data_IF_418021533862
#
_entry.id   IF_418021533862
#
_cell.length_a   1.000
_cell.length_b   1.000
_cell.length_c   1.000
_cell.angle_alpha   90.00
_cell.angle_beta   90.00
_cell.angle_gamma   90.00
#
_symmetry.space_group_name_H-M   'P 1'
#
loop_
_entity.id
_entity.type
_entity.pdbx_description
1 polymer ?
#
# COMPACT_ATOMS: atom_id res chain seq x y z
N UNK A 1 -3.17 2.76 -33.27
CA UNK A 1 -2.52 3.87 -32.03
C UNK A 1 -3.71 4.47 -31.47
N UNK A 2 -3.85 5.63 -32.02
CA UNK A 2 -5.32 6.74 -31.51
C UNK A 2 -5.73 6.70 -31.46
N UNK A 3 -6.63 5.53 -31.33
CA UNK A 3 -8.53 5.43 -30.29
C UNK A 3 -8.13 5.53 -29.11
N UNK A 4 -7.37 4.01 -29.00
CA UNK A 4 -7.43 4.03 -27.84
C UNK A 4 -6.52 4.33 -26.64
N UNK A 5 -5.30 4.78 -27.01
CA UNK A 5 -4.57 6.26 -26.05
C UNK A 5 -5.53 7.09 -25.85
N UNK A 6 -6.59 7.77 -26.76
CA UNK A 6 -7.58 8.67 -26.85
C UNK A 6 -8.32 8.73 -25.92
N UNK A 7 -8.95 6.83 -25.75
CA UNK A 7 -9.79 6.68 -24.97
C UNK A 7 -9.54 6.62 -23.52
N UNK A 8 -8.19 5.97 -23.17
CA UNK A 8 -7.93 6.38 -21.96
C UNK A 8 -7.18 7.14 -21.50
N UNK A 9 -6.96 8.26 -22.22
CA UNK A 9 -6.63 9.81 -21.80
C UNK A 9 -8.03 10.52 -21.56
N UNK A 10 -8.98 10.19 -22.02
CA UNK A 10 -10.30 11.05 -21.61
C UNK A 10 -11.16 10.31 -20.48
N UNK A 11 -10.65 8.92 -20.32
CA UNK A 11 -11.29 8.20 -19.08
C UNK A 11 -10.60 8.67 -18.55
N UNK A 12 -8.86 8.87 -18.34
CA UNK A 12 -7.76 9.37 -17.25
C UNK A 12 -8.63 11.37 -16.85
N UNK A 13 -9.06 11.83 -17.69
CA UNK A 13 -9.39 13.44 -17.91
C UNK A 13 -10.99 13.05 -16.90
N UNK A 14 -11.80 12.25 -17.00
CA UNK A 14 -12.87 11.89 -16.46
C UNK A 14 -12.37 11.53 -15.03
N UNK A 15 -11.72 10.57 -14.84
CA UNK A 15 -11.51 10.75 -13.36
C UNK A 15 -10.85 11.54 -12.63
N UNK A 16 -9.86 11.59 -12.98
CA UNK A 16 -9.50 13.19 -12.64
C UNK A 16 -10.59 14.20 -12.23
N UNK A 17 -11.34 14.41 -12.91
CA UNK A 17 -11.96 15.36 -12.55
C UNK A 17 -13.67 14.97 -11.43
N UNK A 18 -13.51 13.82 -11.87
CA UNK A 18 -14.29 13.06 -10.48
C UNK A 18 -14.20 13.00 -9.44
N UNK A 19 -12.58 12.77 -9.33
CA UNK A 19 -12.01 12.52 -7.86
C UNK A 19 -11.33 13.66 -7.77
N UNK A 20 -11.27 15.29 -8.52
CA UNK A 20 -10.16 15.73 -7.75
C UNK A 20 -11.03 16.29 -6.78
N UNK A 21 -9.69 16.77 -5.70
CA UNK A 21 -8.06 17.13 -5.69
C UNK A 21 -7.94 15.69 -4.83
N UNK A 22 -8.36 14.50 -4.79
CA UNK A 22 -8.36 13.34 -4.34
C UNK A 22 -8.62 13.51 -2.85
N UNK A 23 -8.97 12.04 -2.11
CA UNK A 23 -9.42 11.94 -0.51
C UNK A 23 -8.02 11.67 -0.11
N UNK A 24 -7.75 11.75 0.90
CA UNK A 24 -6.23 12.17 1.58
C UNK A 24 -6.92 11.20 3.00
N UNK A 25 -6.84 9.88 3.34
CA UNK A 25 -7.08 9.16 4.61
C UNK A 25 -6.02 9.72 5.22
N UNK A 26 -5.84 9.46 6.82
CA UNK A 26 -5.02 10.03 7.58
C UNK A 26 -3.50 9.59 7.26
N UNK A 27 -3.36 8.07 6.55
CA UNK A 27 -1.99 8.06 6.46
C UNK A 27 -1.02 8.99 5.65
N UNK A 28 -1.96 10.04 4.77
CA UNK A 28 -1.69 10.42 3.85
C UNK A 28 -1.47 11.87 4.13
N UNK A 29 -2.64 12.63 5.54
CA UNK A 29 -1.95 13.75 5.80
C UNK A 29 -0.80 13.59 7.31
N UNK A 30 -0.87 12.41 7.38
CA UNK A 30 0.71 12.52 8.19
C UNK A 30 1.90 12.43 6.76
N UNK A 31 1.88 11.72 5.81
CA UNK A 31 2.73 11.77 5.14
C UNK A 31 2.84 12.90 4.09
N UNK A 32 2.02 13.79 3.84
CA UNK A 32 1.83 15.43 3.07
C UNK A 32 2.18 16.49 4.53
N UNK A 33 2.07 16.16 5.78
CA UNK A 33 3.18 17.03 6.64
C UNK A 33 5.00 16.39 7.03
N UNK A 34 4.85 15.28 6.87
CA UNK A 34 6.33 14.91 6.66
C UNK A 34 6.75 15.44 5.22
N UNK A 35 6.26 15.59 4.27
CA UNK A 35 6.48 16.52 2.31
C UNK A 35 6.91 17.65 2.97
N UNK A 36 6.03 18.34 3.56
CA UNK A 36 6.10 20.22 4.18
C UNK A 36 7.35 20.35 4.60
N UNK A 37 7.54 19.51 5.66
CA UNK A 37 8.23 20.09 6.93
C UNK A 37 9.46 19.36 6.01
N UNK A 38 9.82 18.15 5.36
CA UNK A 38 10.71 18.00 5.04
C UNK A 38 11.72 16.77 6.17
N UNK A 39 10.91 16.79 7.22
CA UNK A 39 11.65 15.24 7.84
C UNK A 39 10.57 14.27 7.82
N UNK A 40 11.49 13.40 7.52
CA UNK A 40 10.69 11.88 7.35
C UNK A 40 10.91 10.82 8.24
N UNK A 41 10.31 9.79 8.68
CA UNK A 41 10.28 9.17 9.63
C UNK A 41 9.88 7.21 8.40
N UNK A 42 10.36 6.21 9.01
CA UNK A 42 10.21 4.78 8.40
C UNK A 42 8.97 4.60 8.64
N UNK A 43 7.92 5.22 9.53
CA UNK A 43 6.49 4.75 10.19
C UNK A 43 5.74 3.78 8.98
N UNK A 44 6.05 4.75 7.92
CA UNK A 44 5.31 4.41 6.97
C UNK A 44 6.74 4.43 6.10
N UNK A 45 7.21 3.77 4.48
CA UNK A 45 7.42 3.80 3.86
C UNK A 45 7.99 5.22 2.94
N UNK A 46 8.94 5.82 3.18
CA UNK A 46 9.00 7.56 3.07
C UNK A 46 9.17 8.09 1.63
N UNK A 47 8.87 6.91 0.72
CA UNK A 47 9.37 7.25 -0.63
C UNK A 47 7.88 8.39 -1.20
N UNK A 48 6.85 7.59 -0.41
CA UNK A 48 5.64 8.63 -1.30
C UNK A 48 5.77 9.90 -0.58
N UNK A 49 5.56 10.71 0.80
CA UNK A 49 6.24 11.71 1.31
C UNK A 49 7.31 12.90 0.16
N UNK A 50 8.75 11.41 -0.04
CA UNK A 50 9.73 12.41 -0.56
C UNK A 50 9.35 12.84 -1.91
N UNK A 51 9.09 11.68 -2.45
CA UNK A 51 7.97 12.42 -4.00
C UNK A 51 6.89 13.18 -4.13
N UNK A 52 6.08 13.21 -3.17
CA UNK A 52 4.99 14.16 -2.44
C UNK A 52 6.02 16.04 -2.61
N UNK A 53 6.85 15.61 -1.82
CA UNK A 53 7.85 17.11 -1.77
C UNK A 53 8.40 17.68 -2.96
N UNK A 54 8.63 16.40 -3.53
CA UNK A 54 9.51 17.00 -4.86
C UNK A 54 7.73 17.25 -6.30
N UNK A 55 6.76 17.36 -5.45
CA UNK A 55 5.81 17.40 -6.31
C UNK A 55 5.67 19.17 -6.15
N UNK A 56 5.22 19.24 -4.32
CA UNK A 56 5.36 20.46 -4.45
C UNK A 56 5.65 21.64 -4.95
N UNK A 57 6.31 22.22 -6.15
CA UNK A 57 5.89 22.86 -6.93
C UNK A 57 5.35 23.19 -7.82
N UNK A 58 4.11 21.82 -7.74
CA UNK A 58 3.09 21.69 -9.44
C UNK A 58 2.17 22.40 -8.39
N UNK A 59 2.19 22.45 -7.19
CA UNK A 59 0.57 22.99 -6.60
C UNK A 59 0.79 22.37 -5.28
N UNK A 60 -0.16 22.60 -4.28
CA UNK A 60 -0.56 22.40 -2.66
C UNK A 60 -1.49 21.14 -2.73
N UNK A 61 -1.95 20.23 -1.35
CA UNK A 61 -2.09 18.99 -1.51
C UNK A 61 -2.25 18.31 -1.78
N UNK A 62 -3.20 17.21 -2.17
CA UNK A 62 -3.47 15.94 -2.49
C UNK A 62 -3.54 15.71 -4.45
N UNK A 63 -3.83 16.75 -5.36
CA UNK A 63 -3.49 16.80 -6.58
C UNK A 63 -2.62 16.76 -7.26
N UNK A 64 -1.33 17.20 -7.33
CA UNK A 64 -0.10 16.59 -7.61
C UNK A 64 -0.15 14.92 -8.20
N UNK A 65 -0.24 14.65 -6.54
CA UNK A 65 0.33 12.98 -6.51
C UNK A 65 -1.11 12.30 -7.14
N UNK A 66 -2.43 12.78 -7.04
CA UNK A 66 -3.63 12.29 -7.99
C UNK A 66 -3.12 12.02 -9.02
N UNK A 67 -2.77 13.43 -9.83
CA UNK A 67 -2.81 13.28 -11.26
C UNK A 67 -1.28 12.13 -11.40
N UNK A 68 -0.76 12.41 -11.17
CA UNK A 68 0.86 11.15 -11.03
C UNK A 68 0.20 10.00 -11.02
N UNK A 69 -0.53 9.38 -9.95
CA UNK A 69 -1.82 8.25 -9.68
C UNK A 69 -2.18 7.58 -10.86
N UNK A 70 -3.34 8.19 -11.55
CA UNK A 70 -3.87 8.43 -12.47
C UNK A 70 -3.47 8.20 -13.26
N UNK A 71 -2.62 8.97 -13.70
CA UNK A 71 -1.37 8.90 -14.75
C UNK A 71 -0.57 7.86 -15.02
N UNK A 72 -0.16 7.20 -13.90
CA UNK A 72 0.18 5.87 -14.06
C UNK A 72 -0.78 4.70 -14.21
N UNK A 73 -2.25 4.51 -13.56
CA UNK A 73 -2.89 3.39 -13.67
C UNK A 73 -3.54 3.83 -15.70
N UNK A 74 -3.93 5.01 -16.21
CA UNK A 74 -4.82 5.06 -16.97
C UNK A 74 -3.31 4.75 -18.26
N UNK A 75 -2.27 5.27 -18.05
CA UNK A 75 -1.10 4.89 -19.01
C UNK A 75 -0.76 3.53 -19.29
N UNK A 76 -1.31 2.59 -18.24
CA UNK A 76 -0.60 1.03 -17.84
C UNK A 76 -2.24 0.48 -18.86
N UNK A 77 -3.36 0.42 -18.72
CA UNK A 77 -4.57 0.34 -19.17
C UNK A 77 -4.25 0.58 -20.49
N UNK A 78 -4.06 1.46 -20.75
CA UNK A 78 -4.10 2.14 -22.02
C UNK A 78 -3.22 1.41 -23.15
N UNK A 79 -2.21 1.42 -22.48
CA UNK A 79 -1.09 0.56 -23.17
C UNK A 79 -1.54 -0.92 -23.23
N UNK A 80 -1.97 -1.89 -22.77
CA UNK A 80 -2.52 -2.78 -22.72
C UNK A 80 -4.15 -3.27 -23.81
N UNK A 81 -4.60 -2.23 -23.43
CA UNK A 81 -5.90 -2.29 -24.56
C UNK A 81 -5.26 -1.50 -26.28
N UNK A 82 -4.19 -0.73 -26.35
CA UNK A 82 -3.93 -0.28 -27.60
C UNK A 82 -3.13 -1.99 -28.17
N UNK A 83 -2.09 -2.63 -26.91
CA UNK A 83 -1.53 -3.56 -27.70
C UNK A 83 -2.67 -4.62 -28.72
N UNK A 84 -3.66 -5.08 -27.07
CA UNK A 84 -4.47 -5.86 -27.26
C UNK A 84 -5.11 -5.41 -28.89
N UNK A 85 -5.49 -4.33 -29.17
CA UNK A 85 -6.55 -4.19 -30.28
C UNK A 85 -5.52 -4.06 -31.28
N UNK A 86 -4.09 -3.91 -31.44
CA UNK A 86 -2.89 -3.84 -32.71
C UNK A 86 -3.08 -5.36 -32.86
N UNK A 87 -3.17 -6.78 -31.88
CA UNK A 87 -2.94 -7.97 -31.97
C UNK A 87 -4.54 -8.80 -32.67
N UNK A 88 -5.40 -7.17 -33.12
CA UNK A 88 -6.42 -8.20 -33.87
C UNK A 88 -7.41 -8.20 -32.67
N UNK A 89 -7.51 -7.92 -31.58
CA UNK A 89 -8.62 -8.18 -30.19
C UNK A 89 -9.18 -6.63 -29.70
N UNK A 90 -9.69 -6.12 -30.44
CA UNK A 90 -10.23 -4.56 -30.03
C UNK A 90 -11.33 -4.72 -28.62
N UNK A 91 -12.03 -5.89 -28.85
CA UNK A 91 -13.32 -5.84 -28.12
C UNK A 91 -12.36 -6.18 -26.29
N UNK A 92 -11.53 -6.60 -26.70
CA UNK A 92 -10.53 -7.27 -25.13
C UNK A 92 -9.77 -5.92 -24.87
N UNK A 93 -9.52 -5.18 -25.46
CA UNK A 93 -9.09 -3.22 -25.14
C UNK A 93 -9.86 -2.33 -24.58
N UNK A 94 -11.43 -3.16 -25.08
CA UNK A 94 -12.40 -2.59 -24.33
C UNK A 94 -12.51 -2.75 -23.15
N UNK A 95 -12.87 -4.07 -23.07
CA UNK A 95 -13.08 -4.71 -21.43
C UNK A 95 -12.30 -4.36 -20.69
N UNK A 96 -10.33 -4.00 -21.54
CA UNK A 96 -9.71 -3.88 -20.14
C UNK A 96 -10.11 -2.34 -19.18
N UNK A 97 -10.18 -1.51 -20.06
CA UNK A 97 -10.76 0.02 -20.24
C UNK A 97 -12.00 0.12 -19.16
N UNK A 98 -12.84 -0.98 -19.66
CA UNK A 98 -14.01 -0.61 -18.71
C UNK A 98 -14.19 -1.57 -17.39
N UNK A 99 -12.99 -2.23 -17.52
CA UNK A 99 -12.69 -2.96 -16.20
C UNK A 99 -11.68 -1.59 -15.27
N UNK A 100 -11.39 -1.00 -15.88
CA UNK A 100 -10.23 0.05 -15.14
C UNK A 100 -11.50 1.41 -14.52
N UNK A 101 -12.22 1.51 -15.77
CA UNK A 101 -13.42 2.17 -15.17
C UNK A 101 -14.85 1.65 -14.47
N UNK A 102 -14.52 0.74 -13.75
CA UNK A 102 -15.15 0.21 -12.84
C UNK A 102 -15.95 0.42 -11.37
N UNK A 103 -16.47 1.53 -10.47
CA UNK A 103 -16.27 1.54 -9.41
C UNK A 103 -15.59 0.99 -8.66
N UNK A 104 -15.96 -0.34 -8.61
CA UNK A 104 -14.83 -0.86 -7.63
C UNK A 104 -13.19 -0.89 -7.61
N UNK A 105 -12.40 -0.64 -8.63
CA UNK A 105 -11.05 -0.02 -8.87
C UNK A 105 -10.94 1.34 -9.04
N UNK A 106 -11.60 1.88 -9.74
CA UNK A 106 -12.06 3.63 -10.16
C UNK A 106 -11.71 4.36 -8.72
N UNK A 107 -12.34 3.64 -7.63
CA UNK A 107 -13.12 4.54 -6.50
C UNK A 107 -11.68 4.27 -5.53
N UNK A 108 -10.94 3.01 -5.29
CA UNK A 108 -10.23 3.56 -4.76
C UNK A 108 -8.82 4.55 -4.99
N UNK A 109 -8.90 4.24 -6.48
CA UNK A 109 -7.97 5.45 -7.03
C UNK A 109 -7.99 6.61 -6.91
N UNK A 110 -8.96 6.94 -6.61
CA UNK A 110 -8.90 8.37 -6.11
C UNK A 110 -8.52 8.89 -4.71
N UNK A 111 -8.06 8.00 -4.22
CA UNK A 111 -7.71 8.22 -2.96
C UNK A 111 -6.10 8.63 -2.77
N UNK A 112 -5.81 9.22 -2.38
CA UNK A 112 -4.31 9.55 -2.53
C UNK A 112 -3.41 8.68 -1.44
N UNK A 113 -3.04 7.64 -1.63
CA UNK A 113 -2.48 6.58 -0.60
C UNK A 113 -1.28 5.74 -1.49
N UNK A 114 -0.25 5.62 -0.16
CA UNK A 114 0.86 4.43 -0.92
C UNK A 114 -0.21 3.74 -1.85
N UNK A 115 -1.04 2.94 -1.41
CA UNK A 115 -1.73 1.72 -1.67
C UNK A 115 -1.67 1.83 -3.12
N UNK A 116 -2.18 2.84 -3.48
CA UNK A 116 -3.02 3.45 -4.89
C UNK A 116 -2.11 3.57 -5.91
N UNK A 117 -0.71 4.36 -5.45
CA UNK A 117 0.09 4.97 -6.30
C UNK A 117 0.89 3.53 -6.91
N UNK A 118 1.40 2.85 -5.86
CA UNK A 118 1.64 1.49 -5.76
C UNK A 118 1.03 0.98 -6.75
N UNK A 119 -0.34 0.34 -7.03
CA UNK A 119 -1.04 -0.67 -7.56
C UNK A 119 -1.39 0.06 -9.15
N UNK A 120 -0.76 1.78 -8.94
CA UNK A 120 -0.99 2.11 -10.21
C UNK A 120 0.50 2.20 -11.33
N UNK A 121 1.57 1.96 -10.22
CA UNK A 121 2.97 1.74 -10.35
C UNK A 121 2.62 0.27 -11.23
N UNK A 122 2.29 -0.62 -10.49
CA UNK A 122 2.02 -1.93 -11.16
C UNK A 122 1.06 -2.40 -12.44
N UNK A 123 0.14 -1.55 -12.36
CA UNK A 123 -0.40 -1.56 -13.42
C UNK A 123 0.26 -0.69 -14.62
N UNK A 124 1.17 0.16 -14.62
CA UNK A 124 1.79 0.70 -15.44
C UNK A 124 2.82 0.10 -16.34
N UNK A 125 3.43 -0.66 -15.50
CA UNK A 125 4.92 -1.35 -15.66
C UNK A 125 4.21 -2.67 -16.40
N UNK A 126 3.20 -3.50 -15.83
CA UNK A 126 2.53 -4.15 -16.63
C UNK A 126 1.95 -3.97 -18.26
N UNK A 127 1.29 -2.85 -18.63
CA UNK A 127 1.39 -2.52 -19.29
C UNK A 127 2.29 -2.35 -20.38
N UNK A 128 3.63 -1.13 -20.01
CA UNK A 128 4.41 -1.28 -20.58
C UNK A 128 5.22 -2.73 -20.66
N UNK A 129 5.25 -3.94 -20.27
CA UNK A 129 5.38 -4.81 -20.33
C UNK A 129 4.73 -5.45 -21.95
N UNK A 130 3.44 -5.55 -21.19
CA UNK A 130 2.22 -5.71 -22.24
C UNK A 130 2.15 -5.40 -23.71
N UNK A 131 2.68 -3.80 -23.80
CA UNK A 131 2.44 -3.22 -25.20
C UNK A 131 3.17 -4.21 -25.92
N UNK A 132 4.78 -4.35 -25.76
CA UNK A 132 5.72 -5.38 -26.31
C UNK A 132 5.21 -6.57 -26.75
N UNK A 133 5.09 -7.27 -25.54
CA UNK A 133 4.54 -8.82 -25.48
C UNK A 133 3.72 -9.53 -25.71
N UNK A 134 2.54 -8.52 -25.85
CA UNK A 134 1.60 -9.05 -27.22
C UNK A 134 1.00 -8.61 -28.28
N UNK A 135 2.05 -8.08 -28.58
CA UNK A 135 2.29 -8.06 -30.00
C UNK A 135 3.55 -8.78 -30.76
N UNK A 136 4.20 -9.50 -29.90
CA UNK A 136 4.91 -10.59 -30.28
C UNK A 136 6.42 -9.84 -30.03
N UNK A 137 6.67 -8.69 -29.64
CA UNK A 137 8.47 -7.83 -29.72
C UNK A 137 8.85 -8.28 -28.09
N UNK A 138 10.21 -7.96 -28.24
CA UNK A 138 10.64 -7.91 -27.21
C UNK A 138 10.76 -6.49 -26.64
N UNK A 139 10.94 -6.55 -25.05
CA UNK A 139 11.43 -5.64 -24.62
C UNK A 139 11.92 -4.80 -24.89
N UNK A 140 12.60 -3.58 -24.70
CA UNK A 140 13.37 -2.89 -25.74
C UNK A 140 14.43 -2.87 -24.20
N UNK A 141 15.75 -2.34 -24.50
CA UNK A 141 16.55 -2.07 -22.71
C UNK A 141 16.17 -0.85 -21.88
N UNK A 142 15.60 -0.02 -22.96
CA UNK A 142 15.18 1.15 -22.09
C UNK A 142 13.11 0.78 -21.27
N UNK A 143 12.93 -0.12 -22.06
CA UNK A 143 11.69 -0.13 -21.49
C UNK A 143 11.69 -1.33 -20.29
N UNK A 144 12.56 -2.28 -20.72
CA UNK A 144 13.14 -3.05 -19.54
C UNK A 144 13.51 -2.05 -17.90
N UNK A 145 14.40 -1.27 -17.95
CA UNK A 145 14.84 -0.10 -17.48
C UNK A 145 13.56 0.98 -16.70
N UNK A 146 12.15 1.05 -17.54
CA UNK A 146 11.57 1.50 -17.22
C UNK A 146 10.69 0.81 -15.95
N UNK A 147 9.97 -0.04 -16.73
CA UNK A 147 9.59 -1.42 -15.90
C UNK A 147 10.46 -1.69 -14.54
N UNK A 148 11.42 -2.21 -14.64
CA UNK A 148 12.32 -1.99 -13.75
C UNK A 148 11.99 -0.56 -12.26
N UNK A 149 12.22 0.37 -12.71
CA UNK A 149 12.10 1.77 -12.15
C UNK A 149 10.54 1.46 -11.64
N UNK A 150 9.82 1.49 -12.22
CA UNK A 150 8.38 1.41 -11.80
C UNK A 150 8.33 0.32 -10.43
N UNK A 151 8.68 -1.25 -10.76
CA UNK A 151 8.45 -1.95 -10.04
C UNK A 151 9.32 -2.08 -8.38
N UNK A 152 10.41 -1.19 -8.92
CA UNK A 152 11.30 -0.44 -7.64
C UNK A 152 10.75 0.66 -7.05
N UNK A 153 10.03 1.58 -7.27
CA UNK A 153 9.26 2.67 -6.75
C UNK A 153 7.66 1.79 -6.07
N UNK A 154 7.17 0.53 -6.96
CA UNK A 154 6.35 0.03 -6.12
C UNK A 154 6.26 -0.83 -4.72
N UNK A 155 7.88 -1.39 -4.88
CA UNK A 155 8.58 -2.14 -3.60
C UNK A 155 8.98 -1.10 -2.20
N UNK A 156 9.07 0.37 -2.94
CA UNK A 156 10.01 1.20 -1.89
C UNK A 156 9.02 2.05 -1.63
N UNK A 157 7.12 2.10 -2.04
CA UNK A 157 6.04 2.37 -1.32
C UNK A 157 5.56 1.82 -0.33
N UNK A 158 5.46 0.46 -0.54
CA UNK A 158 4.84 -0.35 0.42
C UNK A 158 6.04 -1.97 0.72
N UNK A 159 6.66 -2.16 1.72
CA UNK A 159 7.70 -3.27 1.99
C UNK A 159 6.47 -4.94 1.38
N UNK A 160 5.87 -4.92 1.24
CA UNK A 160 4.76 -5.97 1.15
C UNK A 160 4.81 -5.94 -0.58
N UNK A 161 4.69 -5.27 -1.34
CA UNK A 161 4.39 -4.86 -2.60
C UNK A 161 6.19 -6.02 -3.22
N UNK A 162 7.00 -6.18 -2.70
CA UNK A 162 7.57 -7.20 -3.02
C UNK A 162 6.96 -8.35 -3.31
N UNK A 163 5.86 -9.13 -2.83
CA UNK A 163 5.27 -10.19 -3.34
C UNK A 163 4.55 -10.33 -4.49
N UNK A 164 4.41 -9.15 -4.75
CA UNK A 164 3.57 -8.72 -6.62
C UNK A 164 4.76 -7.99 -7.58
N UNK A 165 5.67 -7.12 -6.96
CA UNK A 165 6.85 -6.87 -8.04
C UNK A 165 7.99 -8.02 -8.59
N UNK A 166 8.12 -8.18 -7.35
CA UNK A 166 9.16 -9.78 -7.80
C UNK A 166 8.57 -10.54 -8.77
N UNK A 167 7.22 -11.28 -8.73
CA UNK A 167 7.16 -12.43 -9.54
C UNK A 167 6.45 -11.52 -10.30
N UNK A 168 6.34 -10.08 -10.78
CA UNK A 168 6.14 -9.64 -12.05
C UNK A 168 7.68 -9.41 -12.76
N UNK A 169 8.76 -9.15 -12.13
CA UNK A 169 9.72 -8.96 -12.99
C UNK A 169 10.57 -10.20 -13.41
N UNK A 170 10.26 -11.54 -12.81
CA UNK A 170 10.58 -13.11 -12.92
C UNK A 170 10.16 -13.67 -13.78
N UNK A 171 8.75 -12.92 -14.24
CA UNK A 171 8.17 -12.98 -15.52
C UNK A 171 8.62 -12.23 -16.76
N UNK A 172 9.31 -11.37 -16.90
CA UNK A 172 9.55 -10.69 -17.79
C UNK A 172 11.17 -11.19 -18.39
N UNK A 173 11.68 -12.01 -17.36
CA UNK A 173 12.99 -13.07 -17.52
C UNK A 173 12.36 -14.16 -18.08
N UNK A 174 12.97 -14.53 -19.29
CA UNK A 174 12.90 -16.14 -19.84
C UNK A 174 14.01 -17.48 -19.26
N UNK A 175 13.60 -17.17 -17.67
CA UNK A 175 14.56 -18.41 -17.05
C UNK A 175 13.77 -19.35 -16.76
N UNK A 176 14.89 -20.79 -16.15
CA UNK A 176 14.15 -22.09 -15.87
C UNK A 176 13.51 -22.29 -14.56
N UNK A 177 12.26 -23.07 -14.20
CA UNK A 177 11.49 -22.56 -12.95
C UNK A 177 12.24 -22.61 -11.63
N UNK A 178 13.29 -23.91 -11.84
CA UNK A 178 14.55 -23.49 -10.62
C UNK A 178 15.46 -22.44 -10.33
N UNK A 179 15.62 -21.36 -11.81
CA UNK A 179 16.40 -20.39 -11.74
C UNK A 179 15.67 -19.39 -11.38
N UNK A 180 14.25 -19.31 -11.45
CA UNK A 180 13.27 -18.06 -11.06
C UNK A 180 13.05 -18.08 -9.89
N UNK A 181 12.70 -19.54 -9.19
CA UNK A 181 12.58 -19.58 -7.55
C UNK A 181 13.92 -19.26 -6.59
N UNK A 182 15.01 -19.55 -7.52
CA UNK A 182 16.30 -19.32 -6.75
C UNK A 182 16.44 -17.40 -6.60
N UNK A 183 16.19 -16.87 -7.95
CA UNK A 183 16.18 -15.75 -7.84
C UNK A 183 14.86 -15.09 -6.97
N UNK A 184 13.96 -15.55 -7.32
CA UNK A 184 12.60 -15.00 -6.38
C UNK A 184 13.25 -15.20 -4.82
N UNK A 185 13.70 -16.34 -4.15
CA UNK A 185 14.15 -16.27 -3.05
C UNK A 185 15.39 -15.51 -2.50
N UNK A 186 16.52 -15.27 -3.35
CA UNK A 186 17.74 -14.67 -3.54
C UNK A 186 17.17 -12.83 -3.64
N UNK A 187 16.66 -13.12 -4.37
CA UNK A 187 16.11 -11.25 -4.74
C UNK A 187 15.16 -10.63 -4.02
N UNK A 188 14.44 -11.52 -3.18
CA UNK A 188 13.55 -11.29 -1.88
C UNK A 188 14.16 -10.60 -0.59
N UNK A 189 15.16 -11.89 -0.27
CA UNK A 189 15.93 -11.46 1.17
C UNK A 189 16.78 -10.05 0.43
N UNK A 190 17.51 -10.25 -0.63
CA UNK A 190 18.51 -8.67 -1.14
C UNK A 190 17.34 -7.34 -0.95
N UNK A 191 15.74 -7.68 -1.31
CA UNK A 191 15.28 -6.41 -1.00
C UNK A 191 14.75 -5.92 0.25
N UNK A 192 14.66 -7.45 0.96
CA UNK A 192 14.28 -7.10 2.69
C UNK A 192 15.20 -6.21 3.33
N UNK A 193 16.35 -6.55 2.93
CA UNK A 193 17.95 -6.24 3.21
C UNK A 193 17.97 -4.77 3.07
N UNK A 194 17.46 -4.36 1.94
CA UNK A 194 18.12 -3.17 1.06
C UNK A 194 17.22 -1.93 1.20
N UNK A 195 15.73 -2.20 1.66
CA UNK A 195 14.36 -1.46 1.29
C UNK A 195 14.89 -0.29 2.57
N UNK A 196 15.23 -0.76 3.82
CA UNK A 196 15.25 0.05 5.05
C UNK A 196 16.97 0.53 4.42
N UNK A 197 17.68 0.13 4.22
CA UNK A 197 19.02 0.77 3.65
C UNK A 197 18.82 2.33 2.30
N UNK A 198 17.42 1.74 1.86
CA UNK A 198 17.47 2.97 1.21
C UNK A 198 16.84 4.53 1.63
N UNK A 199 15.45 3.58 2.61
CA UNK A 199 14.77 4.82 3.24
C UNK A 199 15.71 5.66 4.39
N UNK A 200 16.54 4.76 4.80
CA UNK A 200 17.88 5.81 5.88
C UNK A 200 18.40 6.47 4.88
N UNK A 201 19.25 5.90 4.45
CA UNK A 201 20.64 6.19 3.61
C UNK A 201 20.06 7.13 2.69
N UNK A 202 19.50 7.07 1.70
CA UNK A 202 19.20 7.82 0.39
C UNK A 202 17.80 8.49 0.63
N UNK A 203 16.68 8.27 1.30
CA UNK A 203 15.53 8.98 1.55
C UNK A 203 15.73 10.01 2.88
N UNK A 204 16.55 9.55 3.94
CA UNK A 204 16.93 10.44 5.07
C UNK A 204 15.51 10.00 6.00
N UNK A 205 14.92 9.05 5.84
CA UNK A 205 14.21 8.65 6.52
C UNK A 205 14.84 8.20 8.70
N UNK A 206 14.25 8.71 9.54
CA UNK A 206 14.90 8.96 10.87
C UNK A 206 13.73 7.66 11.42
N UNK A 207 14.73 6.65 12.08
CA UNK A 207 13.92 5.06 12.59
C UNK A 207 12.42 5.68 13.60
N UNK A 208 11.12 5.46 13.22
CA UNK A 208 10.07 5.19 14.46
C UNK A 208 10.27 4.17 15.16
N UNK A 209 11.00 3.08 14.99
CA UNK A 209 10.82 1.91 15.33
C UNK A 209 9.34 0.72 15.55
N UNK A 210 8.90 1.23 14.22
CA UNK A 210 7.17 0.79 13.80
C UNK A 210 7.53 -0.75 14.18
N UNK A 211 8.35 -1.77 13.99
CA UNK A 211 8.81 -3.20 14.12
C UNK A 211 8.54 -3.90 15.24
N UNK A 212 8.57 -2.48 16.46
CA UNK A 212 7.64 -2.84 17.56
C UNK A 212 6.38 -3.34 17.95
N UNK A 213 5.62 -2.17 17.18
CA UNK A 213 4.03 -2.57 17.12
C UNK A 213 3.58 -4.08 17.13
N UNK A 214 4.07 -4.80 15.86
CA UNK A 214 3.46 -6.20 15.67
C UNK A 214 4.11 -7.17 17.12
N UNK A 215 5.43 -7.24 17.71
CA UNK A 215 5.19 -8.16 19.02
C UNK A 215 4.32 -7.77 20.38
N UNK A 216 4.31 -6.39 20.09
CA UNK A 216 3.29 -5.53 21.52
C UNK A 216 1.90 -6.24 21.28
N UNK A 217 1.36 -6.27 19.94
CA UNK A 217 -0.37 -6.43 19.20
C UNK A 217 -0.23 -7.62 19.71
N UNK A 218 0.40 -8.75 19.20
CA UNK A 218 0.40 -9.86 19.09
C UNK A 218 0.65 -10.13 21.12
N UNK A 219 1.48 -10.15 21.82
CA UNK A 219 1.62 -9.97 22.95
C UNK A 219 0.28 -9.52 23.72
N UNK A 220 -0.41 -8.38 23.83
CA UNK A 220 -2.12 -8.09 23.75
C UNK A 220 -2.68 -8.96 23.44
N UNK A 221 -3.04 -9.11 22.43
CA UNK A 221 -3.96 -10.23 21.68
C UNK A 221 -3.76 -11.97 22.26
N UNK A 222 -2.72 -12.33 22.67
CA UNK A 222 -2.23 -13.28 23.59
C UNK A 222 -3.03 -13.11 24.63
N UNK A 223 -2.43 -12.06 25.59
CA UNK A 223 -3.24 -12.18 27.06
C UNK A 223 -4.73 -11.44 26.63
N UNK A 224 -5.39 -10.65 25.52
CA UNK A 224 -6.41 -10.87 25.79
C UNK A 224 -7.70 -12.44 25.24
N UNK A 225 -6.68 -13.09 25.08
CA UNK A 225 -7.17 -14.65 25.16
C UNK A 225 -6.91 -15.52 26.04
N UNK A 226 -6.49 -14.77 27.23
CA UNK A 226 -6.19 -15.41 28.38
C UNK A 226 -4.88 -16.23 28.82
N UNK A 227 -3.67 -15.82 27.38
CA UNK A 227 -2.61 -16.42 27.99
C UNK A 227 -2.14 -15.27 28.66
N UNK A 228 -0.94 -16.04 29.97
CA UNK A 228 0.07 -15.13 30.52
C UNK A 228 1.10 -14.78 30.28
N UNK A 229 1.04 -14.18 29.29
CA UNK A 229 2.69 -13.36 28.56
C UNK A 229 2.73 -12.00 28.94
N UNK A 230 1.84 -10.93 30.28
CA UNK A 230 2.05 -9.94 30.73
C UNK A 230 2.29 -10.09 31.85
N UNK A 231 2.79 -9.65 32.61
CA UNK A 231 2.77 -8.61 34.02
C UNK A 231 1.59 -8.58 34.73
N UNK A 232 1.63 -8.62 36.38
CA UNK A 232 0.04 -8.03 36.98
C UNK A 232 -0.07 -6.62 36.48
N UNK A 233 1.04 -6.02 36.54
CA UNK A 233 0.98 -4.54 36.41
C UNK A 233 0.58 -4.02 34.49
N UNK A 234 1.13 -4.94 33.61
CA UNK A 234 0.61 -4.80 32.41
C UNK A 234 -0.61 -5.46 32.16
N UNK A 235 -1.32 -6.24 32.72
CA UNK A 235 -2.50 -6.83 32.43
C UNK A 235 -3.15 -5.53 32.91
N UNK A 236 -3.03 -4.91 33.98
CA UNK A 236 -4.21 -4.10 34.40
C UNK A 236 -4.06 -3.04 33.23
N UNK A 237 -3.11 -2.64 32.75
CA UNK A 237 -3.16 -1.63 31.68
C UNK A 237 -3.83 -2.02 30.11
N UNK A 238 -3.67 -3.15 30.17
CA UNK A 238 -4.71 -3.24 28.91
C UNK A 238 -6.22 -3.28 29.19
N UNK A 239 -7.10 -2.76 28.95
CA UNK A 239 -8.63 -2.32 28.46
C UNK A 239 -9.15 -3.22 28.21
N UNK A 240 -10.41 -3.36 28.19
CA UNK A 240 -11.13 -3.71 27.23
C UNK A 240 -11.60 -2.55 26.09
N UNK A 241 -11.60 -3.29 24.49
CA UNK A 241 -11.66 -2.45 23.40
C UNK A 241 -9.95 -2.46 23.17
N UNK A 242 -8.85 -2.45 24.37
CA UNK A 242 -7.39 -1.94 23.62
C UNK A 242 -6.82 -3.19 22.04
N UNK A 243 -7.98 -4.13 22.62
CA UNK A 243 -7.31 -5.45 21.29
C UNK A 243 -8.45 -5.63 20.54
N UNK A 244 -8.34 -4.74 18.93
CA UNK A 244 -9.36 -5.35 18.24
C UNK A 244 -8.75 -6.30 16.95
N UNK A 245 -9.40 -6.92 16.19
CA UNK A 245 -8.65 -7.60 14.95
C UNK A 245 -8.96 -7.25 13.98
N UNK A 246 -9.16 -5.79 13.44
CA UNK A 246 -9.52 -4.96 12.80
C UNK A 246 -8.13 -4.10 12.04
N UNK A 247 -7.30 -3.35 13.49
CA UNK A 247 -6.66 -2.46 13.76
C UNK A 247 -6.02 -2.31 14.65
N UNK A 248 -4.40 -1.95 14.39
CA UNK A 248 -3.52 -1.73 16.27
C UNK A 248 -3.80 -0.33 16.58
N UNK A 249 -4.37 0.57 16.11
CA UNK A 249 -4.86 2.09 16.32
C UNK A 249 -5.20 2.36 18.13
N UNK A 250 -5.76 0.97 18.57
CA UNK A 250 -5.99 1.58 20.07
C UNK A 250 -5.24 1.13 20.65
N UNK A 251 -4.26 0.63 20.46
CA UNK A 251 -2.63 0.38 21.31
C UNK A 251 -1.63 1.55 20.98
N UNK A 252 -2.06 2.19 19.25
CA UNK A 252 -1.35 3.29 19.06
C UNK A 252 -1.78 4.52 19.04
N UNK A 253 -3.28 4.58 20.09
CA UNK A 253 -4.16 5.92 20.29
C UNK A 253 -3.23 6.34 21.96
N UNK A 254 -2.78 7.11 22.35
CA UNK A 254 -2.19 7.65 23.74
C UNK A 254 -3.32 7.71 24.66
N UNK A 255 -4.83 8.18 23.87
CA UNK A 255 -5.71 8.26 24.81
C UNK A 255 -6.08 7.15 25.58
N UNK A 256 -6.02 6.32 24.38
CA UNK A 256 -6.80 4.89 24.77
C UNK A 256 -5.67 3.58 25.60
N UNK A 257 -5.00 2.92 24.82
CA UNK A 257 -4.24 2.27 24.74
C UNK A 257 -2.78 2.55 25.24
N UNK A 258 -2.45 3.61 24.63
CA UNK A 258 -0.82 3.87 24.55
C UNK A 258 -0.40 3.95 25.86
N UNK A 259 -0.90 3.93 27.47
CA UNK A 259 -0.04 3.62 28.33
C UNK A 259 0.19 2.04 28.20
N UNK A 260 -0.58 1.06 28.22
CA UNK A 260 0.29 -0.45 27.60
C UNK A 260 1.18 -0.58 26.66
N UNK A 261 1.05 0.10 25.79
CA UNK A 261 1.85 0.20 24.44
C UNK A 261 3.20 0.57 25.02
N UNK A 262 3.50 1.59 24.91
CA UNK A 262 4.18 2.62 26.00
C UNK A 262 5.03 1.82 27.09
N UNK A 263 4.74 0.91 27.91
CA UNK A 263 5.28 0.13 29.21
C UNK A 263 5.97 -1.04 28.46
N UNK A 264 5.36 -1.46 26.68
CA UNK A 264 6.15 -2.51 25.91
C UNK A 264 7.31 -2.42 25.16
N UNK A 265 7.20 -0.94 24.79
CA UNK A 265 7.78 -0.05 24.40
C UNK A 265 9.34 0.84 25.11
N UNK A 266 9.47 0.51 26.39
CA UNK A 266 10.39 0.97 27.18
C UNK A 266 10.95 -0.51 27.44
N UNK A 267 11.00 -1.56 26.73
CA UNK A 267 11.23 -3.04 27.00
C UNK A 267 12.71 -2.86 25.96
N UNK A 268 14.15 -3.08 26.30
CA UNK A 268 14.92 -3.56 25.52
C UNK A 268 14.36 -4.44 24.32
N UNK A 269 15.05 -4.06 23.08
CA UNK A 269 14.55 -4.64 21.49
C UNK A 269 14.86 -6.44 21.91
N UNK A 270 15.76 -7.17 22.81
CA UNK A 270 15.77 -8.53 22.39
C UNK A 270 14.74 -8.63 23.89
N UNK A 271 14.45 -7.95 24.86
CA UNK A 271 13.41 -8.71 25.88
C UNK A 271 12.24 -8.70 25.16
N UNK A 272 11.79 -7.47 24.21
CA UNK A 272 10.55 -7.63 23.34
C UNK A 272 10.10 -8.84 22.51
N UNK A 273 11.39 -9.04 22.29
CA UNK A 273 10.93 -10.24 20.80
C UNK A 273 11.49 -11.45 21.81
N UNK A 274 12.18 -11.36 22.32
CA UNK A 274 12.04 -12.96 23.21
C UNK A 274 11.07 -12.96 23.91
N UNK A 275 10.27 -12.54 24.70
CA UNK A 275 8.69 -12.44 25.18
C UNK A 275 7.88 -12.57 24.35
N UNK A 276 7.89 -11.62 23.60
CA UNK A 276 6.98 -12.27 22.29
C UNK A 276 7.03 -14.08 21.37
N UNK A 277 8.24 -14.12 21.55
CA UNK A 277 8.82 -15.36 20.76
C UNK A 277 8.26 -16.63 21.36
N UNK A 278 8.59 -16.42 22.95
CA UNK A 278 8.38 -17.31 24.12
C UNK A 278 6.71 -17.50 24.40
N UNK A 279 6.65 -16.47 24.30
CA UNK A 279 5.06 -16.37 24.19
C UNK A 279 3.83 -17.08 22.67
N UNK A 280 4.52 -16.94 22.17
CA UNK A 280 3.39 -17.86 20.34
C UNK A 280 4.25 -18.66 20.98
N UNK A 281 4.78 -19.86 21.04
CA UNK A 281 5.19 -20.58 21.42
C UNK A 281 5.24 -21.73 22.49
N UNK A 282 4.52 -20.88 23.80
CA UNK A 282 3.61 -20.89 24.67
C UNK A 282 2.29 -21.37 24.57
N UNK A 283 2.19 -20.57 23.96
CA UNK A 283 0.33 -20.28 23.86
C UNK A 283 0.03 -20.33 22.31
N UNK A 284 0.60 -21.30 21.84
CA UNK A 284 0.64 -21.45 20.20
C UNK A 284 -1.41 -20.92 19.40
N UNK A 285 -2.52 -21.79 20.36
CA UNK A 285 -3.81 -21.45 20.06
C UNK A 285 -4.13 -20.14 20.49
N UNK A 286 -4.07 -18.88 21.44
CA UNK A 286 -4.13 -17.91 21.61
C UNK A 286 -3.61 -17.36 20.34
N UNK A 287 -1.58 -17.26 19.95
CA UNK A 287 -1.35 -16.39 19.07
C UNK A 287 -1.88 -16.71 17.73
N UNK A 288 -2.54 -17.57 17.62
CA UNK A 288 -2.99 -18.05 16.32
C UNK A 288 -4.65 -17.71 16.02
N UNK A 289 -5.16 -17.75 17.09
CA UNK A 289 -5.97 -17.46 16.91
C UNK A 289 -6.93 -15.78 16.76
N UNK A 290 -5.25 -15.02 17.41
CA UNK A 290 -5.48 -13.58 17.38
C UNK A 290 -4.82 -13.31 16.20
N UNK A 291 -3.98 -14.16 15.12
CA UNK A 291 -2.75 -13.51 14.03
C UNK A 291 -4.64 -14.24 12.74
N UNK A 292 -4.75 -15.24 13.06
CA UNK A 292 -6.26 -15.61 12.29
C UNK A 292 -7.23 -14.89 12.28
N UNK A 293 -7.76 -14.10 13.38
CA UNK A 293 -8.42 -13.30 13.28
C UNK A 293 -8.09 -11.85 12.49
N UNK A 294 -7.00 -11.46 12.51
CA UNK A 294 -6.47 -9.80 11.65
C UNK A 294 -6.24 -10.57 10.99
N UNK A 295 -5.87 -11.92 10.54
CA UNK A 295 -5.84 -12.27 9.04
C UNK A 295 -7.21 -12.11 8.14
N UNK A 296 -8.12 -12.91 8.68
CA UNK A 296 -9.25 -12.68 8.08
C UNK A 296 -10.10 -11.49 7.79
N UNK A 297 -10.05 -10.34 8.64
CA UNK A 297 -10.67 -9.23 8.60
C UNK A 297 -9.61 -8.07 8.04
N UNK A 298 -8.26 -8.53 7.51
CA UNK A 298 -7.45 -7.97 6.70
C UNK A 298 -7.95 -8.43 5.16
N UNK A 299 -7.96 -9.14 4.98
CA UNK A 299 -8.47 -10.38 3.44
C UNK A 299 -9.79 -10.23 3.25
N UNK A 300 -10.47 -9.98 4.02
CA UNK A 300 -11.70 -9.93 4.33
C UNK A 300 -12.46 -11.07 3.48
N UNK A 301 -11.87 -12.15 4.06
CA UNK A 301 -12.23 -13.41 3.37
C UNK A 301 -14.21 -13.81 4.22
N UNK A 302 -14.22 -13.93 5.47
CA UNK A 302 -15.38 -14.04 6.04
C UNK A 302 -15.68 -12.47 7.20
N UNK A 303 -16.55 -11.74 6.44
CA UNK A 303 -16.55 -10.70 7.51
C UNK A 303 -17.68 -9.87 6.86
N UNK A 304 -18.40 -9.55 7.63
CA UNK A 304 -19.78 -8.99 7.13
C UNK A 304 -19.78 -7.81 6.01
N UNK A 305 -20.33 -7.58 5.25
CA UNK A 305 -20.58 -6.83 4.29
C UNK A 305 -20.49 -5.33 4.67
N UNK A 306 -20.96 -4.47 6.23
CA UNK A 306 -21.13 -3.90 7.00
C UNK A 306 -19.63 -3.41 7.41
N UNK A 307 -18.73 -4.56 7.57
CA UNK A 307 -17.40 -3.82 7.96
C UNK A 307 -16.77 -2.61 7.83
N UNK A 308 -16.40 -2.34 8.68
CA UNK A 308 -15.77 -0.57 8.36
C UNK A 308 -14.88 -0.96 7.39
N UNK A 309 -14.55 0.53 6.85
CA UNK A 309 -13.56 0.63 5.68
C UNK A 309 -13.75 -0.45 4.51
N UNK A 310 -14.86 -0.86 4.45
CA UNK A 310 -15.01 -1.86 3.43
C UNK A 310 -14.94 -1.11 1.64
N UNK A 311 -15.48 -0.20 1.93
CA UNK A 311 -15.90 0.92 0.52
C UNK A 311 -14.79 1.76 0.83
N UNK A 312 -14.07 2.66 -0.23
CA UNK A 312 -13.03 3.41 -0.69
C UNK A 312 -13.73 4.81 0.72
N UNK A 313 -12.49 5.64 0.98
CA UNK A 313 -13.36 6.64 1.63
C UNK A 313 -13.83 8.01 0.77
N UNK A 314 -14.95 8.29 1.06
CA UNK A 314 -15.46 9.70 0.52
C UNK A 314 -15.56 10.67 0.78
N UNK A 315 -14.75 10.55 2.01
CA UNK A 315 -14.08 12.03 2.36
C UNK A 315 -12.60 12.21 3.02
N UNK A 316 -11.75 12.98 2.55
CA UNK A 316 -10.91 13.31 3.78
C UNK A 316 -10.64 13.31 4.53
N UNK A 317 -9.67 12.59 5.55
CA UNK A 317 -9.27 12.65 6.71
C UNK A 317 -9.37 14.49 7.40
N UNK A 318 -10.36 14.82 8.72
CA UNK A 318 -10.07 16.38 9.20
C UNK A 318 -8.19 16.82 9.35
N UNK A 319 -8.02 17.80 9.25
CA UNK A 319 -6.59 18.12 8.45
C UNK A 319 -6.51 19.47 8.73
N UNK A 320 -5.74 20.15 9.03
CA UNK A 320 -5.15 21.96 9.43
C UNK A 320 -4.50 22.27 7.58
N UNK A 321 -3.93 21.35 7.28
CA UNK A 321 -3.00 21.17 5.76
C UNK A 321 -3.82 21.75 4.91
N UNK A 322 -4.67 21.64 4.37
CA UNK A 322 -5.93 21.64 3.45
C UNK A 322 -5.83 21.30 2.76
N UNK A 323 -5.73 19.36 3.07
CA UNK A 323 -6.26 18.44 2.28
C UNK A 323 -7.22 18.43 2.00
N UNK A 324 -8.52 18.50 1.20
CA UNK A 324 -9.86 18.60 0.85
C UNK A 324 -10.41 17.34 0.61
N UNK A 325 -11.64 17.92 0.24
CA UNK A 325 -12.47 16.63 -0.05
C UNK A 325 -12.35 16.65 -1.60
N UNK A 326 -13.11 15.53 -2.55
CA UNK A 326 -13.84 15.21 -4.09
C UNK A 326 -15.70 15.81 -3.47
N UNK A 327 -15.50 16.64 -4.75
CA UNK A 327 -17.28 16.94 -4.96
C UNK A 327 -18.43 15.71 -4.68
N UNK A 328 -19.58 16.00 -4.42
CA UNK A 328 -20.66 15.13 -4.19
C UNK A 328 -20.75 14.39 -5.34
N UNK A 329 -20.32 13.99 -6.51
CA UNK A 329 -20.14 13.23 -7.81
C UNK A 329 -19.52 11.68 -7.37
N UNK A 330 -18.20 12.23 -6.63
CA UNK A 330 -17.22 10.96 -6.86
C UNK A 330 -17.57 10.04 -5.75
N UNK A 331 -18.67 10.73 -4.47
CA UNK A 331 -19.44 9.60 -3.45
C UNK A 331 -20.16 9.15 -4.37
N UNK A 332 -21.14 9.53 -5.14
CA UNK A 332 -22.03 8.50 -5.82
C UNK A 332 -21.46 7.43 -6.60
N UNK A 333 -20.60 7.99 -7.35
CA UNK A 333 -19.90 7.06 -8.25
C UNK A 333 -19.44 6.00 -7.40
N UNK A 334 -18.64 5.93 -6.35
CA UNK A 334 -18.25 5.26 -5.43
C UNK A 334 -19.19 4.30 -4.73
N UNK A 335 -20.54 4.41 -4.81
CA UNK A 335 -21.61 3.83 -4.50
C UNK A 335 -21.96 2.68 -5.39
N UNK A 336 -21.97 2.87 -6.50
CA UNK A 336 -22.57 2.05 -7.91
C UNK A 336 -21.49 0.98 -7.75
#
# INVERSE_FOLDING_TARGET
>A
MGRWTIAAALLALVHLALGWPGVAPYDAVTQYAQALSGRFDDWHPPLMAWAWRALLPLGPGAAPLLVAQLGFYWLGLGLIAAALAAAGRPRAGGVVLGFGALPLFSGWEIVVVKDALMAACLVAAVGLAGWWRLRARPVPPLGVLMIALLLGVATLLRANALFASLPLALLLWRAKPIARFALGLGGGAALIALVPLVNQRLLGAEPSHVWRTLPIYDLAGMAARGAPVLSAGEARLLRPGCVSAYFWDPLGDPAHCGAFAARLEALPPRALVSRWAIGAARHPRAYAAHRLAHWNVTERLWVGRDLFGAAPPAASEPNALGLGSPGPAARVWQRL
#
